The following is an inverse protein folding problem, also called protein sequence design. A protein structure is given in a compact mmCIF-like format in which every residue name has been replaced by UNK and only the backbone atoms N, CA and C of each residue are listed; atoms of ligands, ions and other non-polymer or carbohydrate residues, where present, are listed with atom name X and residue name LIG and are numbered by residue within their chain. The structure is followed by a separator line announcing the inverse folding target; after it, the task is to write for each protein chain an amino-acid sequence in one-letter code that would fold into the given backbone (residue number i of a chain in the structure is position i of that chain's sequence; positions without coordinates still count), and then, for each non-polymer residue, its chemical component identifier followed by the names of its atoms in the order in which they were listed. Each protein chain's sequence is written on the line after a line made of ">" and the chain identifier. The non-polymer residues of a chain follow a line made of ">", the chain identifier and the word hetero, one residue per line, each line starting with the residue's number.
data_IF_866459578994
#
_entry.id   IF_866459578994
#
_cell.length_a   1.000
_cell.length_b   1.000
_cell.length_c   1.000
_cell.angle_alpha   90.00
_cell.angle_beta   90.00
_cell.angle_gamma   90.00
#
_symmetry.space_group_name_H-M   'P 1'
#
loop_
_entity.id
_entity.type
_entity.pdbx_description
1 polymer ?
#
# COMPACT_ATOMS: atom_id res chain seq x y z
N UNK A 1 6.76 3.33 -18.75
CA UNK A 1 5.43 3.09 -17.82
C UNK A 1 5.09 4.92 -17.37
N UNK A 2 3.87 5.29 -18.01
CA UNK A 2 3.57 6.61 -18.40
C UNK A 2 3.01 6.75 -16.44
N UNK A 3 3.69 7.53 -16.00
CA UNK A 3 2.87 8.50 -14.48
C UNK A 3 1.91 9.11 -14.77
N UNK A 4 0.76 8.73 -14.20
CA UNK A 4 -0.85 8.86 -13.83
C UNK A 4 -0.46 10.18 -13.97
N UNK A 5 -1.27 11.13 -14.56
CA UNK A 5 -1.05 13.21 -13.80
C UNK A 5 -2.03 12.90 -12.44
N UNK A 6 -1.68 14.04 -12.19
CA UNK A 6 -1.97 14.24 -10.73
C UNK A 6 -3.51 14.33 -10.46
N UNK A 7 -4.54 14.32 -11.63
CA UNK A 7 -5.97 14.80 -12.02
C UNK A 7 -6.28 12.95 -12.47
N UNK A 8 -5.79 12.40 -12.58
CA UNK A 8 -6.12 10.68 -12.72
C UNK A 8 -5.88 9.87 -11.00
N UNK A 9 -4.61 11.06 -10.75
CA UNK A 9 -4.12 10.29 -9.20
C UNK A 9 -5.37 10.36 -8.54
N UNK A 10 -5.93 11.45 -8.54
CA UNK A 10 -7.12 12.15 -7.26
C UNK A 10 -8.22 11.43 -7.85
N UNK A 11 -8.92 11.89 -8.88
CA UNK A 11 -9.77 10.95 -9.37
C UNK A 11 -10.31 9.22 -8.87
N UNK A 12 -9.00 8.73 -9.14
CA UNK A 12 -8.91 6.90 -9.17
C UNK A 12 -9.21 6.89 -7.49
N UNK A 13 -10.71 5.95 -7.56
CA UNK A 13 -11.24 5.46 -6.86
C UNK A 13 -11.06 3.97 -6.63
N UNK A 14 -9.66 3.46 -5.79
CA UNK A 14 -9.51 2.13 -5.60
C UNK A 14 -10.84 1.39 -5.31
N UNK A 15 -11.42 0.00 -5.73
CA UNK A 15 -12.27 -0.66 -5.06
C UNK A 15 -11.69 -1.31 -3.31
N UNK A 16 -12.66 -1.61 -2.97
CA UNK A 16 -12.29 -2.24 -1.56
C UNK A 16 -11.81 -3.79 -1.49
N UNK A 17 -12.35 -4.11 -2.38
CA UNK A 17 -11.61 -5.64 -2.40
C UNK A 17 -10.07 -5.61 -3.15
N UNK A 18 -10.00 -4.37 -4.02
CA UNK A 18 -8.20 -3.94 -4.23
C UNK A 18 -7.48 -3.74 -3.30
N UNK A 19 -8.40 -2.83 -1.81
CA UNK A 19 -7.07 -2.79 -1.06
C UNK A 19 -7.25 -3.68 -0.09
N UNK A 20 -7.70 -4.58 0.27
CA UNK A 20 -7.76 -5.87 1.06
C UNK A 20 -7.11 -6.52 0.88
N UNK A 21 -6.99 -6.60 -0.67
CA UNK A 21 -5.69 -7.51 -1.60
C UNK A 21 -4.82 -7.34 -0.56
N UNK A 22 -4.22 -5.65 -1.07
CA UNK A 22 -2.98 -5.42 -1.23
C UNK A 22 -2.45 -5.16 0.44
N UNK A 23 -3.71 -5.29 1.23
CA UNK A 23 -3.02 -5.21 2.45
C UNK A 23 -3.11 -6.74 3.54
N UNK A 24 -3.68 -7.72 2.77
CA UNK A 24 -2.96 -9.10 2.81
C UNK A 24 -1.65 -9.36 2.45
N UNK A 25 -1.43 -8.97 0.88
CA UNK A 25 0.40 -8.65 0.68
C UNK A 25 1.21 -8.14 2.00
N UNK A 26 0.73 -7.06 1.99
CA UNK A 26 1.76 -6.52 3.33
C UNK A 26 1.94 -7.36 4.79
N UNK A 27 0.23 -8.07 5.30
CA UNK A 27 0.23 -8.66 6.40
C UNK A 27 1.10 -9.87 6.33
N UNK A 28 1.28 -10.54 5.38
CA UNK A 28 1.42 -11.78 4.98
C UNK A 28 3.43 -11.30 5.23
N UNK A 29 3.47 -9.93 4.48
CA UNK A 29 5.53 -9.81 4.64
C UNK A 29 5.76 -10.36 2.80
N UNK A 30 5.19 -10.37 1.89
CA UNK A 30 5.16 -10.30 0.78
C UNK A 30 5.48 -8.98 0.14
N UNK A 31 5.23 -7.76 0.74
CA UNK A 31 5.33 -6.81 0.01
C UNK A 31 5.13 -5.97 1.07
N UNK A 32 6.11 -4.28 1.19
CA UNK A 32 6.11 -3.40 1.73
C UNK A 32 4.99 -1.85 1.46
N UNK A 33 4.95 -1.62 2.30
CA UNK A 33 3.66 -0.12 2.21
C UNK A 33 4.59 0.68 0.85
N UNK A 34 5.59 0.78 0.94
CA UNK A 34 6.45 1.78 0.07
C UNK A 34 6.73 1.14 -1.56
N UNK A 35 7.07 -0.45 -1.47
CA UNK A 35 6.70 -1.03 -2.71
C UNK A 35 5.06 -0.52 -3.33
N UNK A 36 3.98 -1.40 -2.46
CA UNK A 36 2.84 -0.94 -2.90
C UNK A 36 2.50 0.58 -3.21
N UNK A 37 3.17 1.63 -2.69
CA UNK A 37 2.79 2.77 -2.99
C UNK A 37 3.70 3.23 -4.65
N UNK A 38 4.99 2.73 -4.79
CA UNK A 38 5.36 2.81 -5.89
C UNK A 38 5.03 2.22 -7.20
N UNK A 39 4.50 0.48 -6.77
CA UNK A 39 3.56 -0.03 -8.20
C UNK A 39 2.54 0.23 -8.35
N UNK A 40 1.59 0.86 -7.35
CA UNK A 40 0.46 1.02 -7.83
C UNK A 40 0.17 3.32 -7.66
N UNK A 41 1.45 3.08 -7.71
CA UNK A 41 1.36 5.15 -7.82
C UNK A 41 0.62 5.97 -7.00
N UNK A 42 0.38 4.85 -5.67
CA UNK A 42 -0.45 5.69 -4.57
C UNK A 42 0.17 5.96 -3.20
N UNK A 43 0.08 7.25 -2.61
CA UNK A 43 0.48 7.53 -1.53
C UNK A 43 1.01 6.76 -0.49
N UNK A 44 2.36 6.54 -0.39
CA UNK A 44 2.52 5.58 1.36
C UNK A 44 1.37 5.76 2.69
N UNK A 45 1.17 6.77 2.50
CA UNK A 45 -0.44 7.30 3.58
C UNK A 45 -1.41 6.83 3.56
N UNK A 46 -1.87 6.66 1.54
CA UNK A 46 -3.01 5.98 1.62
C UNK A 46 -3.18 4.47 1.46
N UNK A 47 -1.77 3.84 1.67
CA UNK A 47 -1.51 2.61 1.66
C UNK A 47 -1.54 2.17 3.62
N UNK A 48 -1.13 3.22 4.37
CA UNK A 48 -1.03 2.81 5.87
C UNK A 48 -2.56 3.04 6.36
N UNK A 49 -3.26 3.94 5.54
CA UNK A 49 -5.02 4.41 6.23
C UNK A 49 -5.79 2.64 5.42
N UNK A 50 -5.18 2.32 4.54
CA UNK A 50 -5.96 1.16 3.78
C UNK A 50 -5.62 -0.38 4.93
N UNK A 51 -4.36 -0.24 5.40
CA UNK A 51 -3.71 -1.05 6.61
C UNK A 51 -4.28 -1.10 7.88
N UNK A 52 -4.50 0.59 8.15
CA UNK A 52 -5.39 0.67 9.29
C UNK A 52 -7.16 0.31 9.26
N UNK A 53 -7.49 0.35 8.42
CA UNK A 53 -9.13 0.18 8.10
C UNK A 53 -9.05 -1.50 7.63
N UNK A 54 -8.20 -2.13 6.95
CA UNK A 54 -8.39 -3.48 6.50
C UNK A 54 -7.66 -4.38 7.47
N UNK A 55 -6.69 -3.77 8.06
CA UNK A 55 -5.36 -4.75 8.31
C UNK A 55 -6.18 -5.85 9.60
N UNK A 56 -5.97 -6.91 10.51
CA UNK A 56 -6.81 -7.43 11.21
C UNK A 56 -5.43 -7.58 12.24
N UNK A 57 -4.58 -7.18 12.06
CA UNK A 57 -3.10 -7.33 12.94
C UNK A 57 -2.78 -6.42 13.56
N UNK A 58 -2.77 -5.97 14.51
CA UNK A 58 -1.45 -4.66 14.99
C UNK A 58 -0.49 -4.98 14.66
N UNK A 59 -0.16 -4.10 13.36
CA UNK A 59 0.81 -4.53 12.71
C UNK A 59 2.15 -3.86 13.29
N UNK A 60 3.24 -4.57 13.76
CA UNK A 60 4.61 -4.54 14.19
C UNK A 60 5.13 -3.68 13.47
N UNK A 61 5.83 -1.90 14.03
CA UNK A 61 6.32 -1.06 13.47
C UNK A 61 7.24 -1.08 12.13
N UNK A 62 7.68 -2.53 12.22
CA UNK A 62 9.04 -3.18 11.23
C UNK A 62 8.62 -3.46 9.87
N UNK A 63 7.35 -3.19 9.60
CA UNK A 63 6.18 -3.00 8.23
C UNK A 63 6.17 -1.83 7.45
N UNK A 64 6.74 -0.39 8.66
CA UNK A 64 6.60 0.75 8.05
C UNK A 64 7.61 1.23 7.37
N UNK A 65 8.82 0.59 7.81
CA UNK A 65 10.41 1.06 6.90
C UNK A 65 11.49 -0.11 6.88
N UNK A 66 11.98 -0.55 6.19
CA UNK A 66 13.27 -1.08 5.89
C UNK A 66 12.95 -2.38 5.16
N UNK A 67 12.99 -3.02 4.07
CA UNK A 67 13.23 -4.15 3.51
C UNK A 67 14.89 -3.38 3.05
N UNK A 68 16.02 -4.03 3.87
CA UNK A 68 16.69 -3.49 3.18
C UNK A 68 17.12 -5.33 2.80
N UNK A 69 17.02 -5.91 1.80
CA UNK A 69 17.43 -6.98 1.49
C UNK A 69 18.87 -7.26 0.64
N UNK A 70 19.73 -8.46 0.95
CA UNK A 70 21.24 -8.15 0.67
C UNK A 70 21.20 -8.50 -1.20
#
# INVERSE_FOLDING_TARGET
>A
MDKLTLEERRRRRFSESFRKQQVSYIEEGSKTIGQVAHEFDVKADSVRLWVKKYGSKELPHQFLCKQRKM
#
